data_IF_910193569039
#
_entry.id   IF_910193569039
#
_cell.length_a   1.000
_cell.length_b   1.000
_cell.length_c   1.000
_cell.angle_alpha   90.00
_cell.angle_beta   90.00
_cell.angle_gamma   90.00
#
_symmetry.space_group_name_H-M   'P 1'
#
loop_
_entity.id
_entity.type
_entity.pdbx_description
1 polymer ?
#
# COMPACT_ATOMS: atom_id res chain seq x y z
N UNK A 1 18.96 10.56 -4.34
CA UNK A 1 17.60 11.34 -4.14
C UNK A 1 17.89 12.76 -3.60
N UNK A 2 18.70 13.10 -2.46
CA UNK A 2 19.61 14.41 -1.98
C UNK A 2 20.17 15.28 -3.46
N UNK A 3 21.13 14.57 -4.04
CA UNK A 3 21.58 15.51 -4.85
C UNK A 3 20.52 16.17 -5.60
N UNK A 4 19.61 15.10 -5.95
CA UNK A 4 18.34 15.93 -7.35
C UNK A 4 18.03 16.90 -6.06
N UNK A 5 17.57 17.33 -4.81
CA UNK A 5 17.08 18.02 -4.55
C UNK A 5 17.88 19.59 -4.17
N UNK A 6 19.37 19.48 -4.52
CA UNK A 6 20.75 20.30 -4.70
C UNK A 6 20.37 21.09 -5.49
N UNK A 7 20.18 20.52 -6.85
CA UNK A 7 20.18 21.03 -7.88
C UNK A 7 18.61 21.49 -8.72
N UNK A 8 17.56 21.06 -8.11
CA UNK A 8 15.94 21.83 -7.85
C UNK A 8 16.47 22.72 -6.92
N UNK A 9 17.30 23.15 -5.55
CA UNK A 9 17.49 24.49 -5.22
C UNK A 9 18.28 25.24 -6.16
N UNK A 10 19.65 25.04 -6.62
CA UNK A 10 20.45 25.87 -7.74
C UNK A 10 19.53 26.46 -8.50
N UNK A 11 18.74 25.71 -9.48
CA UNK A 11 18.15 26.09 -10.29
C UNK A 11 16.48 27.03 -10.11
N UNK A 12 16.12 26.85 -8.14
CA UNK A 12 14.68 27.40 -8.10
C UNK A 12 13.69 26.66 -8.22
N UNK A 13 13.26 25.29 -8.58
CA UNK A 13 12.45 24.55 -8.65
C UNK A 13 12.22 23.55 -7.44
N UNK A 14 11.23 24.36 -6.82
CA UNK A 14 11.04 23.11 -5.70
C UNK A 14 9.82 22.38 -5.99
N UNK A 15 9.43 22.23 -6.96
CA UNK A 15 8.14 21.63 -7.90
C UNK A 15 8.56 20.59 -8.53
N UNK A 16 9.98 20.57 -8.93
CA UNK A 16 10.60 19.27 -9.81
C UNK A 16 10.84 18.22 -8.92
N UNK A 17 10.22 17.14 -9.79
CA UNK A 17 9.77 15.55 -10.11
C UNK A 17 11.27 14.61 -9.56
N UNK A 18 11.00 14.36 -8.41
CA UNK A 18 12.43 12.68 -8.19
C UNK A 18 11.80 11.59 -8.23
N UNK A 19 12.29 11.17 -9.50
CA UNK A 19 11.82 9.95 -9.80
C UNK A 19 12.95 8.64 -8.98
N UNK A 20 11.86 7.42 -8.79
CA UNK A 20 12.78 6.72 -7.96
C UNK A 20 13.29 5.52 -8.98
N UNK A 21 14.14 5.66 -9.47
CA UNK A 21 14.50 4.35 -10.22
C UNK A 21 15.90 3.00 -10.29
N UNK A 22 15.73 2.02 -9.83
CA UNK A 22 16.91 0.85 -9.35
C UNK A 22 17.93 0.99 -10.92
N UNK A 23 18.92 1.00 -10.83
CA UNK A 23 19.62 0.71 -12.06
C UNK A 23 19.66 -0.11 -13.38
N UNK A 24 19.38 -1.23 -12.77
CA UNK A 24 18.88 -2.47 -13.41
C UNK A 24 17.36 -2.94 -13.75
N UNK A 25 16.29 -1.58 -13.21
CA UNK A 25 14.65 -1.74 -13.71
C UNK A 25 14.49 -0.96 -15.32
N UNK A 26 13.70 -1.78 -15.87
CA UNK A 26 13.85 -1.71 -17.29
C UNK A 26 12.14 -0.53 -16.94
N UNK A 27 12.00 0.30 -18.18
CA UNK A 27 10.78 1.06 -18.19
C UNK A 27 10.01 0.66 -19.32
N UNK A 28 8.65 1.27 -19.38
CA UNK A 28 8.46 1.21 -20.68
C UNK A 28 8.18 2.77 -21.62
N UNK A 29 8.45 2.30 -22.88
CA UNK A 29 8.87 3.65 -23.93
C UNK A 29 7.77 5.24 -23.66
N UNK A 30 6.66 4.53 -23.23
CA UNK A 30 6.05 5.75 -22.84
C UNK A 30 6.57 6.55 -21.67
N UNK A 31 7.36 5.60 -20.78
CA UNK A 31 7.30 5.75 -19.38
C UNK A 31 7.37 7.69 -19.06
N UNK A 32 8.10 8.49 -19.73
CA UNK A 32 8.62 9.49 -19.85
C UNK A 32 7.15 10.48 -20.09
N UNK A 33 5.98 10.14 -20.64
CA UNK A 33 4.89 11.02 -21.08
C UNK A 33 4.19 10.62 -19.59
N UNK A 34 4.02 9.37 -19.36
CA UNK A 34 3.14 9.22 -18.26
C UNK A 34 3.84 9.89 -16.73
N UNK A 35 5.00 10.01 -16.63
CA UNK A 35 5.77 10.68 -15.82
C UNK A 35 5.40 12.44 -15.65
N UNK A 36 5.51 12.59 -17.19
CA UNK A 36 4.86 13.97 -17.25
C UNK A 36 3.87 14.74 -17.00
N UNK A 37 2.84 13.51 -17.39
CA UNK A 37 1.57 13.22 -17.29
C UNK A 37 0.99 13.84 -15.55
N UNK A 38 1.96 12.61 -14.51
CA UNK A 38 1.90 12.86 -13.02
C UNK A 38 2.61 13.86 -13.08
N UNK A 39 3.30 14.64 -12.88
CA UNK A 39 3.81 15.84 -13.02
C UNK A 39 2.72 17.07 -13.01
N UNK A 40 2.36 17.12 -13.90
CA UNK A 40 0.78 17.89 -14.26
C UNK A 40 -0.01 17.91 -13.64
N UNK A 41 -0.32 17.15 -12.25
CA UNK A 41 -1.28 16.77 -11.75
C UNK A 41 -0.73 17.43 -10.38
N UNK A 42 -0.96 19.11 -10.17
CA UNK A 42 -0.19 19.46 -8.94
C UNK A 42 -1.11 19.63 -7.73
N UNK A 43 -1.95 18.54 -7.47
CA UNK A 43 -2.60 18.70 -5.92
C UNK A 43 -1.94 16.96 -5.56
N UNK A 44 -1.02 16.60 -6.03
CA UNK A 44 -0.13 15.57 -6.12
C UNK A 44 1.22 15.95 -5.76
N UNK A 45 1.69 15.54 -4.45
CA UNK A 45 2.99 15.22 -3.85
C UNK A 45 4.07 13.76 -4.16
N UNK A 46 3.15 13.07 -4.04
CA UNK A 46 3.92 11.81 -4.26
C UNK A 46 2.87 10.95 -5.19
N UNK A 47 3.68 9.96 -5.64
CA UNK A 47 3.14 8.70 -7.02
C UNK A 47 3.57 7.97 -6.56
N UNK A 48 2.65 6.65 -7.31
CA UNK A 48 3.54 5.36 -7.06
C UNK A 48 3.19 4.96 -8.70
N UNK A 49 3.70 4.21 -9.46
CA UNK A 49 3.92 3.18 -10.47
C UNK A 49 3.37 1.80 -10.44
N UNK A 50 2.62 1.32 -11.18
CA UNK A 50 2.03 -0.04 -11.51
C UNK A 50 3.37 -0.48 -11.94
N UNK A 51 3.46 -1.71 -11.59
CA UNK A 51 4.93 -2.50 -11.95
C UNK A 51 4.63 -4.07 -12.16
N UNK A 52 5.44 -4.46 -13.63
CA UNK A 52 5.54 -6.24 -13.73
C UNK A 52 6.75 -6.35 -13.63
N UNK A 53 6.77 -8.17 -13.30
CA UNK A 53 8.69 -8.46 -13.57
C UNK A 53 8.53 -8.81 -15.05
N UNK A 54 9.57 -8.79 -16.21
CA UNK A 54 9.63 -8.98 -17.10
C UNK A 54 10.36 -10.37 -17.02
N UNK A 55 10.06 -11.50 -17.73
CA UNK A 55 10.61 -13.16 -17.66
C UNK A 55 11.16 -13.17 -18.80
N UNK A 56 12.48 -13.22 -19.65
CA UNK A 56 13.13 -13.69 -20.46
C UNK A 56 13.73 -15.23 -20.26
N UNK A 57 13.31 -16.19 -20.82
CA UNK A 57 13.53 -17.58 -20.85
C UNK A 57 15.11 -17.96 -21.32
N UNK A 58 15.42 -17.15 -21.67
CA UNK A 58 16.95 -17.02 -21.83
C UNK A 58 17.54 -16.48 -21.16
N UNK A 59 17.54 -16.11 -19.70
CA UNK A 59 18.02 -15.16 -18.48
C UNK A 59 17.94 -15.96 -17.24
N UNK A 60 16.87 -16.60 -16.97
CA UNK A 60 16.03 -16.68 -16.17
C UNK A 60 14.96 -18.20 -16.26
N UNK A 61 15.33 -19.24 -14.96
CA UNK A 61 15.55 -20.85 -15.27
C UNK A 61 13.74 -20.70 -14.81
N UNK A 62 12.95 -21.63 -15.38
CA UNK A 62 11.94 -21.71 -14.98
C UNK A 62 10.92 -21.68 -13.28
N UNK A 63 12.36 -22.47 -12.84
CA UNK A 63 12.27 -22.13 -11.39
C UNK A 63 12.16 -20.47 -10.08
N UNK A 64 13.06 -19.81 -11.12
CA UNK A 64 13.46 -18.06 -10.63
C UNK A 64 12.00 -17.68 -11.50
N UNK A 65 11.48 -17.51 -12.78
CA UNK A 65 9.92 -17.38 -12.97
C UNK A 65 9.03 -17.69 -12.71
N UNK A 66 8.86 -18.94 -11.91
CA UNK A 66 7.52 -19.15 -10.91
C UNK A 66 7.21 -18.62 -9.81
N UNK A 67 8.69 -18.75 -8.82
CA UNK A 67 9.19 -18.15 -7.43
C UNK A 67 9.11 -16.42 -7.78
N UNK A 68 9.58 -15.93 -8.94
CA UNK A 68 9.14 -14.33 -8.72
C UNK A 68 7.73 -14.13 -8.88
N UNK A 69 7.06 -15.31 -9.84
CA UNK A 69 5.85 -14.96 -10.14
C UNK A 69 4.61 -15.09 -8.57
N UNK A 70 4.98 -15.92 -8.19
CA UNK A 70 4.40 -16.42 -6.84
C UNK A 70 4.77 -14.77 -5.80
N UNK A 71 6.11 -14.61 -5.78
CA UNK A 71 5.91 -13.20 -4.88
C UNK A 71 5.59 -12.01 -5.42
N UNK A 72 5.53 -12.24 -6.61
CA UNK A 72 4.73 -10.66 -7.57
C UNK A 72 3.15 -11.62 -7.30
N UNK A 73 2.42 -12.24 -7.08
CA UNK A 73 0.87 -12.63 -6.21
C UNK A 73 1.22 -12.26 -4.96
N UNK A 74 1.99 -12.15 -3.91
CA UNK A 74 1.85 -11.87 -2.77
C UNK A 74 2.17 -10.43 -2.39
N UNK A 75 2.48 -9.38 -3.42
CA UNK A 75 2.52 -8.12 -3.14
C UNK A 75 1.21 -7.78 -3.83
N UNK A 76 0.79 -8.20 -4.52
CA UNK A 76 -0.54 -7.81 -5.11
C UNK A 76 -1.77 -8.34 -4.38
N UNK A 77 -1.44 -9.57 -3.72
CA UNK A 77 -2.84 -10.24 -2.03
C UNK A 77 -2.72 -8.96 -1.59
N UNK A 78 -1.28 -8.61 -0.96
CA UNK A 78 -1.31 -8.06 0.20
C UNK A 78 -2.19 -6.75 -0.07
N UNK A 79 -1.51 -5.50 -1.45
CA UNK A 79 -2.07 -4.55 -1.25
C UNK A 79 -3.52 -4.54 -1.69
N UNK A 80 -3.83 -5.51 -2.33
CA UNK A 80 -5.37 -5.57 -2.42
C UNK A 80 -6.26 -6.15 -1.01
N UNK A 81 -6.10 -6.94 -0.32
CA UNK A 81 -6.23 -7.05 1.03
C UNK A 81 -6.19 -5.54 1.84
N UNK A 82 -5.37 -4.95 1.71
CA UNK A 82 -5.46 -3.69 2.33
C UNK A 82 -6.52 -2.59 1.65
N UNK A 83 -6.28 -2.82 0.43
CA UNK A 83 -7.66 -2.01 -0.45
C UNK A 83 -8.77 -2.19 0.11
N UNK A 84 -9.55 -3.27 -0.01
CA UNK A 84 -10.55 -4.02 1.22
C UNK A 84 -10.72 -3.18 2.77
N UNK A 85 -10.03 -3.25 3.24
CA UNK A 85 -9.86 -2.22 4.17
C UNK A 85 -9.70 -0.91 4.29
N UNK A 86 -10.25 -0.26 2.99
CA UNK A 86 -10.29 1.67 2.45
C UNK A 86 -9.85 2.13 3.51
N UNK A 87 -8.37 1.95 3.56
CA UNK A 87 -6.93 2.99 4.20
C UNK A 87 -6.27 3.38 3.67
N UNK A 88 -5.79 4.39 4.18
CA UNK A 88 -4.94 5.23 2.74
C UNK A 88 -3.61 4.63 2.40
N UNK A 89 -3.00 3.92 3.09
CA UNK A 89 -1.68 3.04 3.06
C UNK A 89 -1.72 2.04 2.14
N UNK A 90 -2.81 0.99 1.54
CA UNK A 90 -2.72 0.48 0.76
C UNK A 90 -2.47 0.45 -0.84
N UNK A 91 -1.07 1.01 -0.33
CA UNK A 91 -0.47 1.39 -1.96
C UNK A 91 0.97 0.59 -2.29
N UNK A 92 1.09 0.47 -3.86
CA UNK A 92 2.44 -0.42 -3.97
C UNK A 92 4.09 0.35 -2.89
N UNK A 93 4.56 -0.03 -2.23
CA UNK A 93 5.94 0.54 -1.61
C UNK A 93 7.01 -0.14 -1.98
N UNK A 94 7.43 -0.28 -3.48
CA UNK A 94 8.49 -0.71 -4.22
C UNK A 94 9.61 0.45 -4.63
N UNK A 95 10.58 0.64 -3.72
CA UNK A 95 11.76 1.21 -4.80
C UNK A 95 12.14 1.85 -5.78
N UNK A 96 11.63 1.07 -7.17
CA UNK A 96 11.80 1.65 -8.08
C UNK A 96 10.46 2.24 -9.17
N UNK A 97 9.35 2.06 -8.23
CA UNK A 97 7.99 2.28 -8.34
C UNK A 97 7.70 3.74 -8.02
N UNK A 98 8.29 4.83 -7.82
CA UNK A 98 7.67 6.14 -7.02
C UNK A 98 8.02 7.28 -7.64
N UNK A 99 7.66 8.13 -7.87
CA UNK A 99 8.02 9.63 -7.73
C UNK A 99 7.40 10.68 -6.70
N UNK A 100 7.96 11.61 -6.35
CA UNK A 100 7.88 12.63 -5.51
C UNK A 100 8.52 14.22 -5.93
N UNK A 101 7.66 15.02 -5.31
CA UNK A 101 8.25 16.31 -5.24
C UNK A 101 9.29 16.53 -4.57
N UNK A 102 10.35 17.80 -4.86
CA UNK A 102 11.42 17.67 -4.73
C UNK A 102 11.02 18.61 -3.07
N UNK A 103 9.79 19.51 -2.88
CA UNK A 103 9.33 20.13 -1.91
C UNK A 103 9.05 19.26 -0.58
N UNK A 104 8.17 18.10 -1.23
CA UNK A 104 7.86 17.27 -0.33
C UNK A 104 8.59 15.91 0.16
N UNK A 105 9.83 15.52 -0.72
CA UNK A 105 10.86 15.09 -0.10
C UNK A 105 11.14 15.68 1.04
N UNK A 106 11.51 17.07 1.09
CA UNK A 106 12.51 17.87 1.99
C UNK A 106 11.62 17.58 2.91
N UNK A 107 10.24 18.08 3.36
CA UNK A 107 9.17 18.17 3.89
C UNK A 107 9.29 16.57 4.82
N UNK A 108 9.23 15.84 4.45
CA UNK A 108 9.27 14.61 4.75
C UNK A 108 10.79 14.17 5.47
N UNK A 109 11.77 14.82 5.17
CA UNK A 109 13.04 14.92 5.83
C UNK A 109 14.12 13.64 5.43
N UNK A 110 13.52 13.40 3.83
CA UNK A 110 14.33 12.82 2.52
C UNK A 110 13.52 11.11 2.72
N UNK A 111 15.07 10.73 2.29
CA UNK A 111 15.03 9.19 2.15
C UNK A 111 15.65 8.73 3.65
N UNK A 112 14.96 7.73 4.54
CA UNK A 112 15.45 7.62 5.22
C UNK A 112 16.36 6.32 4.78
N UNK A 113 17.94 6.64 5.83
CA UNK A 113 18.94 5.49 6.42
C UNK A 113 18.73 4.37 6.53
N UNK A 114 18.64 3.19 6.11
CA UNK A 114 18.35 2.10 6.10
C UNK A 114 18.99 0.78 5.64
N UNK A 115 19.29 -0.27 6.04
CA UNK A 115 19.90 -1.37 5.13
C UNK A 115 18.82 -1.79 4.19
N UNK A 116 17.48 -1.82 4.19
CA UNK A 116 16.45 -2.46 3.38
C UNK A 116 14.78 -1.90 3.77
N UNK A 117 14.03 -1.24 2.68
CA UNK A 117 12.51 -1.31 3.70
C UNK A 117 12.66 0.44 3.54
N UNK A 118 13.49 1.13 2.94
CA UNK A 118 13.97 2.69 3.31
C UNK A 118 12.62 3.49 2.31
N UNK A 119 12.36 2.62 1.21
CA UNK A 119 10.75 2.80 0.44
C UNK A 119 10.00 2.42 1.37
N UNK A 120 8.86 1.73 1.88
CA UNK A 120 8.13 1.56 2.77
C UNK A 120 7.88 2.81 3.73
N UNK A 121 9.43 2.89 4.26
CA UNK A 121 9.19 3.76 5.46
C UNK A 121 8.79 5.10 5.24
N UNK A 122 9.36 5.38 3.91
CA UNK A 122 9.14 6.71 3.13
C UNK A 122 8.08 7.04 2.81
N UNK A 123 7.61 6.26 1.78
CA UNK A 123 6.50 6.04 1.41
C UNK A 123 5.03 6.19 2.36
N UNK A 124 5.07 5.60 3.38
CA UNK A 124 4.49 5.31 4.56
C UNK A 124 4.28 6.85 5.36
N UNK A 125 4.95 7.69 5.23
CA UNK A 125 5.56 8.86 5.94
C UNK A 125 4.51 9.96 4.92
N UNK A 126 4.90 9.41 3.15
CA UNK A 126 4.45 10.34 2.05
C UNK A 126 2.98 10.36 2.63
N UNK A 127 2.42 9.19 3.00
CA UNK A 127 0.95 9.02 2.97
C UNK A 127 0.09 9.77 4.02
N UNK A 128 0.88 9.58 5.38
CA UNK A 128 0.35 10.33 6.33
C UNK A 128 0.39 11.93 5.91
N UNK A 129 1.69 12.62 4.98
CA UNK A 129 1.63 13.88 4.65
C UNK A 129 -0.01 14.19 3.86
N UNK A 130 -0.38 13.51 2.56
CA UNK A 130 -1.20 13.80 2.10
C UNK A 130 -1.57 12.45 1.14
N UNK A 131 -2.57 12.30 0.36
CA UNK A 131 -2.99 11.10 0.17
C UNK A 131 -1.77 10.92 -1.22
N UNK A 132 -1.42 9.92 -1.58
CA UNK A 132 -0.50 9.48 -2.30
C UNK A 132 -1.23 8.71 -4.08
N UNK A 133 -1.12 9.64 -5.04
CA UNK A 133 -1.29 9.57 -6.48
C UNK A 133 -0.83 8.26 -6.95
N UNK A 134 -1.45 7.05 -7.49
CA UNK A 134 -1.69 6.04 -7.81
C UNK A 134 -1.73 6.11 -9.64
N UNK A 135 -0.74 5.82 -10.20
CA UNK A 135 -0.54 5.50 -11.87
C UNK A 135 -0.99 4.18 -12.34
N UNK A 136 -2.31 4.16 -12.63
CA UNK A 136 -2.75 3.02 -13.14
C UNK A 136 -2.11 2.37 -14.24
N UNK A 137 -1.36 3.09 -14.86
CA UNK A 137 -0.31 2.67 -16.02
C UNK A 137 0.60 2.01 -15.66
N UNK A 138 1.03 0.45 -16.49
CA UNK A 138 2.49 -0.56 -16.28
C UNK A 138 3.30 0.44 -16.71
N UNK A 139 4.76 0.62 -16.23
CA UNK A 139 5.38 1.37 -16.93
C UNK A 139 6.84 1.00 -16.22
N UNK A 140 6.88 0.41 -14.96
CA UNK A 140 7.76 0.20 -14.57
C UNK A 140 8.20 -1.69 -14.15
N UNK A 141 9.29 -2.31 -14.51
CA UNK A 141 9.67 -3.22 -15.04
C UNK A 141 11.03 -3.83 -14.33
N UNK A 142 10.58 -3.92 -12.69
CA UNK A 142 12.10 -4.28 -11.67
C UNK A 142 12.60 -5.75 -12.28
N UNK A 143 13.90 -5.65 -11.98
CA UNK A 143 14.78 -7.02 -12.36
C UNK A 143 14.31 -8.38 -11.47
N UNK A 144 13.81 -9.47 -11.73
CA UNK A 144 13.59 -10.15 -10.88
C UNK A 144 14.87 -11.29 -10.27
N UNK A 145 16.17 -10.33 -10.59
CA UNK A 145 17.16 -11.32 -10.23
C UNK A 145 17.76 -11.37 -8.98
N UNK A 146 18.70 -12.70 -8.41
CA UNK A 146 18.25 -12.96 -7.32
C UNK A 146 19.85 -12.06 -6.91
N UNK A 147 19.63 -11.18 -5.91
CA UNK A 147 20.76 -10.50 -4.86
C UNK A 147 21.11 -10.80 -4.03
N UNK A 148 22.26 -10.45 -3.37
CA UNK A 148 22.63 -11.26 -1.99
C UNK A 148 22.82 -10.30 -1.21
N UNK A 149 22.59 -8.96 -1.65
CA UNK A 149 23.09 -7.55 -0.79
C UNK A 149 22.08 -6.97 0.38
N UNK A 150 21.10 -7.73 0.23
CA UNK A 150 19.85 -7.48 1.25
C UNK A 150 19.35 -8.09 2.16
N UNK A 151 19.18 -8.53 3.42
CA UNK A 151 18.90 -9.49 4.17
C UNK A 151 17.53 -9.13 4.12
N UNK A 152 16.31 -8.83 3.11
CA UNK A 152 14.69 -9.06 3.25
C UNK A 152 14.65 -8.67 1.52
N UNK A 153 13.05 -8.56 0.81
CA UNK A 153 12.86 -8.07 -0.16
C UNK A 153 12.67 -9.36 -1.20
N UNK A 154 12.84 -8.46 -2.34
CA UNK A 154 12.15 -9.70 -3.63
C UNK A 154 13.46 -10.98 -3.47
N UNK A 155 14.70 -10.58 -3.86
CA UNK A 155 16.25 -11.29 -3.76
C UNK A 155 15.69 -12.73 -2.57
N UNK A 156 15.21 -12.24 -1.49
CA UNK A 156 15.21 -13.01 -0.05
C UNK A 156 14.23 -14.01 -0.51
N UNK A 157 12.59 -13.26 -0.49
CA UNK A 157 11.40 -13.98 -0.76
C UNK A 157 11.55 -14.99 -2.13
N UNK A 158 12.21 -14.93 -3.11
CA UNK A 158 12.29 -15.36 -4.32
C UNK A 158 13.04 -16.68 -3.94
N UNK A 159 14.55 -16.71 -3.27
CA UNK A 159 15.49 -17.83 -2.78
C UNK A 159 14.84 -19.00 -2.20
N UNK A 160 13.70 -18.62 -0.59
CA UNK A 160 12.87 -19.09 0.08
C UNK A 160 11.37 -19.60 -1.06
N UNK A 161 10.88 -19.27 -1.87
CA UNK A 161 10.31 -19.71 -2.82
C UNK A 161 10.98 -20.81 -3.56
N UNK A 162 11.92 -20.72 -4.16
CA UNK A 162 13.01 -22.02 -4.89
C UNK A 162 12.93 -23.13 -4.14
N UNK A 163 13.29 -22.91 -2.96
CA UNK A 163 14.08 -23.69 -2.05
C UNK A 163 13.07 -24.57 -1.71
N UNK A 164 11.56 -23.84 -0.74
CA UNK A 164 10.35 -24.47 -0.18
C UNK A 164 9.39 -25.28 -1.50
N UNK A 165 9.51 -24.50 -2.39
CA UNK A 165 8.55 -24.81 -3.52
C UNK A 165 6.98 -24.25 -3.43
N UNK A 166 6.54 -23.37 -2.27
CA UNK A 166 5.91 -22.71 -1.70
C UNK A 166 5.99 -21.52 -1.16
N UNK A 167 5.00 -20.66 -1.30
CA UNK A 167 5.39 -19.46 -0.39
C UNK A 167 3.79 -19.38 0.58
N UNK A 168 3.82 -19.30 2.15
CA UNK A 168 3.12 -18.98 2.91
C UNK A 168 3.02 -17.12 3.42
N UNK A 169 1.49 -17.25 3.43
CA UNK A 169 1.54 -15.38 3.36
C UNK A 169 0.53 -15.40 4.60
N UNK A 170 0.34 -14.33 5.20
CA UNK A 170 -0.54 -13.94 6.06
C UNK A 170 -1.84 -14.67 5.87
N UNK A 171 -2.53 -15.23 7.08
CA UNK A 171 -4.05 -15.75 6.77
C UNK A 171 -5.01 -14.49 6.72
N UNK A 172 -6.00 -14.50 4.85
CA UNK A 172 -6.67 -13.56 4.87
C UNK A 172 -7.90 -13.07 6.60
N UNK A 173 -8.05 -14.16 7.16
CA UNK A 173 -9.06 -13.96 8.37
C UNK A 173 -8.49 -12.47 9.21
N UNK A 174 -7.18 -13.13 9.10
CA UNK A 174 -6.00 -11.60 9.79
C UNK A 174 -6.76 -10.02 9.35
N UNK A 175 -6.64 -10.15 7.74
CA UNK A 175 -7.23 -8.68 7.06
C UNK A 175 -8.70 -8.20 7.41
N UNK A 176 -9.72 -9.81 7.80
CA UNK A 176 -11.02 -9.34 8.18
C UNK A 176 -11.17 -9.08 9.54
N UNK A 177 -10.56 -9.40 10.21
CA UNK A 177 -10.12 -8.54 11.54
C UNK A 177 -9.93 -7.15 11.75
N UNK A 178 -8.87 -6.84 10.69
CA UNK A 178 -8.67 -5.06 10.64
C UNK A 178 -9.81 -4.75 10.07
N UNK A 179 -9.96 -5.16 9.24
CA UNK A 179 -11.80 -4.76 8.11
C UNK A 179 -12.57 -3.89 9.05
N UNK A 180 -12.78 -5.30 10.11
CA UNK A 180 -13.73 -5.03 10.87
C UNK A 180 -13.49 -3.72 12.12
N UNK A 181 -11.98 -3.42 12.38
CA UNK A 181 -11.68 -2.76 13.11
C UNK A 181 -11.22 -1.36 12.70
N UNK A 182 -11.04 -1.08 11.26
CA UNK A 182 -11.28 0.27 10.76
C UNK A 182 -12.46 0.63 9.98
N UNK A 183 -13.49 0.10 10.10
CA UNK A 183 -14.90 0.26 9.77
C UNK A 183 -15.12 0.47 10.87
N UNK A 184 -14.93 0.54 12.10
CA UNK A 184 -15.85 1.21 13.46
C UNK A 184 -14.84 2.41 13.60
N UNK A 185 -14.31 3.03 12.59
CA UNK A 185 -12.95 4.47 13.08
C UNK A 185 -14.59 5.92 12.91
N UNK A 186 -15.22 5.53 11.40
CA UNK A 186 -16.58 6.45 11.58
C UNK A 186 -17.68 6.59 12.33
N UNK A 187 -17.98 5.47 13.28
CA UNK A 187 -18.55 5.63 13.92
C UNK A 187 -18.25 6.16 15.66
N UNK A 188 -17.06 5.46 16.17
CA UNK A 188 -16.18 6.00 17.42
C UNK A 188 -15.76 7.13 17.78
N UNK A 189 -16.24 8.01 16.97
CA UNK A 189 -15.88 9.90 17.26
C UNK A 189 -17.23 10.23 18.02
N UNK A 190 -18.20 9.98 17.78
CA UNK A 190 -19.46 9.87 18.79
C UNK A 190 -19.43 8.81 20.28
N UNK A 191 -19.26 10.15 21.54
CA UNK A 191 -18.81 8.98 22.70
C UNK A 191 -20.01 8.17 22.71
N UNK A 192 -20.98 8.35 22.47
CA UNK A 192 -22.10 7.69 22.82
C UNK A 192 -22.14 5.99 22.69
N UNK A 193 -21.62 5.84 21.38
CA UNK A 193 -21.36 4.46 20.27
C UNK A 193 -20.77 2.83 21.66
N UNK A 194 -21.53 2.55 22.16
CA UNK A 194 -20.81 1.27 22.36
C UNK A 194 -20.31 0.21 21.50
N UNK A 195 -19.15 0.71 20.93
CA UNK A 195 -18.96 -0.43 19.31
C UNK A 195 -17.49 -1.88 20.16
N UNK A 196 -18.20 -2.64 19.58
CA UNK A 196 -17.65 -3.93 19.38
C UNK A 196 -15.97 -3.70 18.60
N UNK A 197 -14.78 -4.05 19.31
CA UNK A 197 -13.52 -3.97 19.10
C UNK A 197 -13.28 -5.09 18.70
N UNK A 198 -12.80 -5.97 17.09
CA UNK A 198 -12.28 -7.34 17.39
C UNK A 198 -11.12 -7.95 18.74
N UNK A 199 -11.84 -9.08 19.60
CA UNK A 199 -10.92 -9.82 20.44
C UNK A 199 -9.41 -9.41 20.41
N UNK A 200 -8.99 -9.95 19.16
CA UNK A 200 -7.54 -9.85 18.66
C UNK A 200 -7.15 -8.64 18.35
N UNK A 201 -7.83 -7.49 18.12
CA UNK A 201 -7.52 -6.37 18.46
C UNK A 201 -7.14 -5.57 19.78
N UNK A 202 -8.33 -6.17 20.43
CA UNK A 202 -7.96 -5.97 21.82
C UNK A 202 -6.74 -6.04 22.64
N UNK A 203 -6.22 -7.79 22.25
CA UNK A 203 -5.79 -8.64 22.67
C UNK A 203 -4.30 -8.05 22.37
N UNK A 204 -4.11 -7.57 20.95
CA UNK A 204 -2.82 -6.71 20.63
C UNK A 204 -2.59 -5.28 21.21
N UNK A 205 -3.81 -4.21 20.87
CA UNK A 205 -3.21 -2.62 21.25
C UNK A 205 -3.38 -2.98 23.09
N UNK A 206 -4.16 -3.90 23.94
CA UNK A 206 -4.72 -3.05 24.89
C UNK A 206 -5.68 -2.06 25.56
N UNK A 207 -6.20 -2.61 26.32
CA UNK A 207 -7.59 -1.37 26.80
C UNK A 207 -7.16 0.16 27.11
N UNK A 208 -5.92 0.17 27.98
CA UNK A 208 -5.23 1.50 28.17
C UNK A 208 -5.07 2.31 27.00
N UNK A 209 -3.88 1.35 26.42
CA UNK A 209 -3.23 2.01 24.85
C UNK A 209 -4.95 2.34 24.00
N UNK A 210 -5.85 1.61 23.84
CA UNK A 210 -7.10 1.71 23.39
C UNK A 210 -7.56 3.36 23.45
N UNK A 211 -8.10 3.57 25.08
CA UNK A 211 -8.64 4.82 25.57
C UNK A 211 -7.94 5.33 25.31
N UNK A 212 -6.45 5.52 25.51
CA UNK A 212 -5.70 6.77 25.59
C UNK A 212 -5.56 7.28 24.18
N UNK A 213 -5.94 6.55 23.20
CA UNK A 213 -5.64 6.58 21.64
C UNK A 213 -6.73 7.65 21.52
N UNK A 214 -7.89 6.95 21.60
CA UNK A 214 -9.30 7.80 21.57
C UNK A 214 -9.04 9.19 21.87
N UNK A 215 -8.87 8.88 23.25
CA UNK A 215 -9.46 10.14 23.86
C UNK A 215 -8.36 11.38 23.19
N UNK A 216 -7.13 10.50 22.66
CA UNK A 216 -5.75 11.60 22.40
C UNK A 216 -6.63 12.29 21.09
N UNK A 217 -7.18 11.12 20.42
CA UNK A 217 -8.13 11.77 18.84
C UNK A 217 -8.94 12.64 19.22
N UNK A 218 -10.07 12.60 19.73
CA UNK A 218 -11.19 13.30 20.44
C UNK A 218 -10.10 14.76 20.34
N UNK A 219 -9.52 14.72 21.80
CA UNK A 219 -9.04 16.10 22.11
C UNK A 219 -8.59 16.91 21.15
N UNK A 220 -7.66 16.20 20.33
CA UNK A 220 -7.13 16.93 19.60
C UNK A 220 -7.77 17.46 18.08
N UNK A 221 -8.70 16.85 17.95
CA UNK A 221 -9.88 16.87 16.76
C UNK A 221 -10.66 18.17 16.53
N UNK A 222 -10.42 19.13 15.66
CA UNK A 222 -11.66 19.65 15.86
C UNK A 222 -12.67 19.66 14.14
N UNK A 223 -12.48 18.43 13.56
CA UNK A 223 -13.76 17.96 13.22
C UNK A 223 -13.24 16.45 12.71
N UNK A 224 -14.34 15.52 12.59
CA UNK A 224 -14.31 14.57 11.99
C UNK A 224 -13.42 14.14 10.89
N UNK A 225 -13.35 14.76 10.23
CA UNK A 225 -11.91 14.57 9.05
C UNK A 225 -10.62 14.66 10.04
N UNK A 226 -10.86 15.65 10.63
CA UNK A 226 -9.24 15.83 12.00
C UNK A 226 -9.54 14.26 12.83
N UNK A 227 -10.02 13.95 13.15
CA UNK A 227 -10.37 12.84 13.73
C UNK A 227 -10.09 11.39 12.90
N UNK A 228 -10.85 11.38 12.27
CA UNK A 228 -10.23 10.19 11.22
C UNK A 228 -8.66 10.56 10.57
N UNK A 229 -8.30 11.36 10.69
CA UNK A 229 -6.98 11.07 10.22
C UNK A 229 -6.19 11.00 10.77
N UNK A 230 -6.09 11.46 12.35
CA UNK A 230 -5.47 10.73 13.62
C UNK A 230 -6.02 9.53 13.78
N UNK A 231 -6.58 8.87 13.78
CA UNK A 231 -7.51 7.31 13.93
C UNK A 231 -6.36 6.87 12.77
N UNK A 232 -6.15 7.30 11.59
CA UNK A 232 -5.66 6.82 10.74
C UNK A 232 -3.85 6.66 11.19
N UNK A 233 -3.57 7.79 11.43
CA UNK A 233 -1.97 8.41 11.74
C UNK A 233 -1.77 7.35 12.80
N UNK A 234 -2.67 7.27 13.84
CA UNK A 234 -2.32 6.14 15.05
C UNK A 234 -1.84 4.76 14.78
N UNK A 235 -2.77 4.50 13.99
CA UNK A 235 -3.15 2.71 13.79
C UNK A 235 -2.84 2.58 11.82
N UNK A 236 -1.44 2.90 11.73
CA UNK A 236 -0.89 3.01 10.46
C UNK A 236 -0.71 1.91 9.92
N UNK A 237 -0.17 1.60 8.77
CA UNK A 237 0.36 0.96 7.68
C UNK A 237 1.81 0.10 8.64
N UNK A 238 2.44 0.75 9.59
CA UNK A 238 3.43 -0.39 10.21
C UNK A 238 2.48 -0.74 11.78
N UNK A 239 1.31 -0.28 12.12
CA UNK A 239 0.41 -1.08 12.98
C UNK A 239 -0.09 -1.82 12.60
N UNK A 240 -0.89 -1.92 11.50
CA UNK A 240 -0.97 -3.61 10.59
C UNK A 240 0.00 -4.42 10.04
N UNK A 241 1.00 -4.47 9.80
CA UNK A 241 2.38 -5.24 9.66
C UNK A 241 2.70 -5.88 11.49
N UNK A 242 2.53 -5.26 12.02
CA UNK A 242 2.87 -5.52 13.60
C UNK A 242 1.73 -6.53 14.14
N UNK A 243 0.61 -6.01 13.78
CA UNK A 243 -0.90 -6.75 14.18
C UNK A 243 -0.33 -7.78 13.19
N UNK A 244 -0.51 -7.86 11.72
CA UNK A 244 -0.29 -9.33 11.04
C UNK A 244 1.11 -10.47 11.58
N UNK A 245 2.22 -9.73 12.46
CA UNK A 245 3.79 -10.22 12.52
C UNK A 245 3.12 -11.17 13.71
N UNK A 246 1.88 -10.25 14.78
CA UNK A 246 2.04 -11.11 16.08
C UNK A 246 1.29 -12.08 16.07
N UNK A 247 0.03 -12.21 14.91
CA UNK A 247 -0.78 -13.59 15.24
C UNK A 247 -0.47 -14.58 13.77
N UNK A 248 0.46 -14.35 12.98
CA UNK A 248 1.23 -15.21 12.22
C UNK A 248 1.55 -16.13 12.93
N UNK A 249 0.97 -17.63 12.05
CA UNK A 249 1.35 -19.07 12.51
C UNK A 249 1.06 -19.36 13.94
N UNK A 250 0.08 -18.52 14.92
CA UNK A 250 -0.78 -18.81 15.88
C UNK A 250 -1.81 -19.74 15.33
N UNK A 251 -2.46 -21.08 15.93
CA UNK A 251 -3.28 -21.84 15.87
C UNK A 251 -4.59 -21.73 14.92
N UNK A 252 -4.96 -20.55 15.85
CA UNK A 252 -6.36 -20.01 15.10
C UNK A 252 -6.22 -19.21 13.41
N UNK A 253 -4.92 -18.94 13.16
CA UNK A 253 -4.59 -17.75 11.90
C UNK A 253 -3.44 -18.43 10.95
N UNK A 254 -3.26 -19.95 11.00
CA UNK A 254 -2.44 -20.84 10.10
C UNK A 254 -1.62 -19.65 9.00
N UNK A 255 -0.65 -20.13 8.51
CA UNK A 255 0.16 -19.32 7.35
C UNK A 255 -0.76 -20.12 5.86
N UNK A 256 -0.95 -19.63 5.00
CA UNK A 256 -1.90 -19.94 3.82
C UNK A 256 -0.58 -19.71 2.70
N UNK A 257 -0.71 -20.91 1.72
CA UNK A 257 -0.40 -20.83 0.14
C UNK A 257 -0.72 -19.68 -0.64
N UNK A 258 0.26 -18.80 -0.69
CA UNK A 258 -0.51 -17.39 -1.83
C UNK A 258 -1.04 -17.82 -2.84
N UNK A 259 -1.20 -18.95 -3.22
CA UNK A 259 -2.26 -18.96 -4.71
C UNK A 259 -3.52 -19.13 -3.86
N UNK A 260 -3.39 -19.87 -2.64
CA UNK A 260 -4.94 -19.89 -1.69
C UNK A 260 -5.44 -19.24 -1.92
N UNK A 261 -4.31 -18.13 -0.94
CA UNK A 261 -4.65 -16.80 -0.67
C UNK A 261 -5.33 -15.69 -1.37
N UNK A 262 -4.57 -16.08 -2.79
CA UNK A 262 -5.40 -14.92 -3.88
C UNK A 262 -6.52 -15.50 -4.31
N UNK A 263 -6.51 -16.67 -4.81
CA UNK A 263 -8.40 -16.75 -4.94
C UNK A 263 -8.98 -16.75 -4.23
N UNK A 264 -9.11 -16.90 -2.78
CA UNK A 264 -9.72 -16.47 -1.81
C UNK A 264 -10.39 -14.96 -2.01
N UNK A 265 -9.35 -13.86 -2.22
CA UNK A 265 -9.13 -12.57 -2.28
C UNK A 265 -10.14 -12.21 -3.58
N UNK A 266 -9.32 -12.81 -4.36
CA UNK A 266 -10.39 -12.76 -5.87
C UNK A 266 -11.83 -13.67 -5.92
N UNK A 267 -12.59 -14.16 -4.92
CA UNK A 267 -13.46 -14.18 -5.19
C UNK A 267 -14.49 -13.12 -3.84
N UNK A 268 -13.32 -12.48 -3.14
CA UNK A 268 -13.88 -11.50 -2.31
C UNK A 268 -14.48 -10.15 -3.30
N UNK A 269 -13.69 -10.34 -4.43
CA UNK A 269 -14.00 -9.10 -5.67
C UNK A 269 -15.02 -9.19 -6.94
N UNK A 270 -15.56 -10.59 -6.15
CA UNK A 270 -16.55 -10.90 -7.78
C UNK A 270 -15.86 -11.99 -8.82
N UNK A 271 -14.38 -11.85 -8.71
CA UNK A 271 -13.26 -12.81 -9.50
C UNK A 271 -13.49 -13.97 -9.71
N UNK A 272 -14.53 -14.96 -10.76
CA UNK A 272 -14.65 -16.22 -10.74
C UNK A 272 -12.84 -17.09 -11.25
N UNK A 273 -12.55 -17.85 -10.38
CA UNK A 273 -11.40 -18.88 -10.69
C UNK A 273 -11.10 -19.01 -12.08
N UNK A 274 -10.04 -18.48 -12.69
CA UNK A 274 -9.91 -18.97 -14.12
C UNK A 274 -8.74 -19.56 -14.31
N UNK A 275 -8.35 -20.08 -15.40
CA UNK A 275 -6.67 -20.59 -15.42
C UNK A 275 -5.57 -20.30 -15.47
N UNK A 276 -5.46 -19.27 -15.32
CA UNK A 276 -4.18 -17.82 -15.04
C UNK A 276 -4.50 -16.80 -14.43
N UNK A 277 -4.19 -17.38 -12.36
CA UNK A 277 -4.67 -16.33 -11.61
C UNK A 277 -3.32 -15.75 -11.05
N UNK A 278 -1.95 -15.54 -12.22
CA UNK A 278 -1.13 -14.52 -12.48
C UNK A 278 -1.99 -13.16 -13.05
N UNK A 279 -2.41 -13.78 -14.09
CA UNK A 279 -2.91 -12.72 -14.97
C UNK A 279 -4.02 -11.88 -14.43
N UNK A 280 -5.26 -12.91 -13.83
CA UNK A 280 -6.00 -12.39 -12.53
C UNK A 280 -5.91 -11.10 -11.50
N UNK A 281 -4.94 -11.48 -10.90
CA UNK A 281 -4.36 -10.60 -9.68
C UNK A 281 -3.68 -9.53 -10.45
N UNK A 282 -3.15 -9.50 -11.45
CA UNK A 282 -2.67 -8.24 -12.36
C UNK A 282 -3.43 -7.47 -12.60
N UNK A 283 -4.56 -8.54 -13.14
CA UNK A 283 -5.57 -7.07 -13.57
C UNK A 283 -6.54 -6.53 -12.50
N UNK A 284 -6.62 -7.23 -11.56
CA UNK A 284 -7.60 -6.94 -10.67
C UNK A 284 -7.10 -5.30 -9.48
N UNK A 285 -5.59 -5.79 -9.90
CA UNK A 285 -4.49 -4.78 -8.93
C UNK A 285 -4.25 -3.28 -9.78
N UNK A 286 -4.58 -3.70 -11.37
CA UNK A 286 -4.16 -2.75 -12.20
C UNK A 286 -5.56 -1.62 -11.94
N UNK A 287 -6.81 -2.51 -12.10
CA UNK A 287 -8.02 -1.31 -12.20
C UNK A 287 -8.41 -1.06 -10.80
N UNK A 288 -7.50 -1.33 -9.37
CA UNK A 288 -8.17 -1.16 -8.27
C UNK A 288 -7.17 0.48 -8.09
N UNK A 289 -5.89 0.21 -9.01
CA UNK A 289 -5.70 2.04 -9.42
C UNK A 289 -6.30 2.75 -9.79
N UNK A 290 -7.44 2.39 -10.37
CA UNK A 290 -7.91 3.39 -11.42
C UNK A 290 -9.45 4.09 -10.44
N UNK A 291 -9.89 3.08 -9.26
CA UNK A 291 -10.93 3.61 -8.71
C UNK A 291 -10.28 4.13 -7.45
N UNK A 292 -10.18 5.61 -8.00
CA UNK A 292 -10.08 7.28 -6.97
C UNK A 292 -9.36 7.20 -5.53
N UNK A 293 -8.89 8.29 -5.73
CA UNK A 293 -8.32 8.87 -4.38
C UNK A 293 -10.05 8.48 -3.62
N UNK A 294 -9.46 8.28 -2.15
CA UNK A 294 -10.81 9.01 -1.76
C UNK A 294 -11.51 10.40 -1.58
N UNK A 295 -12.32 10.41 -1.91
CA UNK A 295 -13.59 11.36 -2.01
C UNK A 295 -13.87 11.17 -0.64
N UNK A 296 -13.14 11.94 -0.01
CA UNK A 296 -13.72 12.29 1.53
C UNK A 296 -15.41 12.97 1.71
N UNK A 297 -16.31 12.17 2.01
CA UNK A 297 -17.62 11.94 1.96
C UNK A 297 -18.00 13.75 2.13
N UNK A 298 -18.05 14.65 1.19
CA UNK A 298 -18.59 16.12 1.07
C UNK A 298 -19.92 15.41 1.01
N UNK A 299 -20.84 15.96 1.83
CA UNK A 299 -22.24 16.28 1.81
C UNK A 299 -23.24 15.75 1.69
N UNK A 300 -24.06 14.80 2.28
CA UNK A 300 -25.58 14.74 1.64
C UNK A 300 -25.96 15.82 2.13
N UNK A 301 -25.99 17.09 1.09
CA UNK A 301 -26.88 17.93 1.25
C UNK A 301 -28.66 18.14 0.70
N UNK A 302 -29.40 18.41 1.79
CA UNK A 302 -30.57 17.54 1.46
C UNK A 302 -31.12 18.12 0.32
N UNK A 303 -32.47 17.50 -0.33
CA UNK A 303 -33.09 17.49 -1.08
C UNK A 303 -34.35 18.65 -1.00
N UNK A 304 -34.03 19.58 -0.51
CA UNK A 304 -35.59 20.54 -0.41
C UNK A 304 -36.75 20.23 -1.73
N UNK A 305 -37.55 19.43 -1.06
CA UNK A 305 -39.10 19.43 -1.72
C UNK A 305 -39.45 20.96 -2.20
N UNK A 306 -39.83 21.34 -2.98
CA UNK A 306 -40.74 22.23 -3.28
C UNK A 306 -41.68 22.37 -4.17
N UNK A 307 -43.10 22.03 -3.23
CA UNK A 307 -43.96 21.92 -3.94
C UNK A 307 -44.92 22.97 -4.79
N UNK A 308 -45.48 22.87 -5.88
CA UNK A 308 -45.53 24.10 -6.74
C UNK A 308 -47.45 24.41 -6.08
N UNK A 309 -47.43 25.60 -5.99
CA UNK A 309 -48.86 26.15 -6.14
C UNK A 309 -49.14 26.74 -7.81
#
# INVERSE_FOLDING_TARGET
MDEAIRRFAAINRPQGLIVSLDADTLVAENYLQVVEKAYKNKSAHCFTFQFQHLFDPNRYTDDEIRACKLYEIYLRYFRLALKMLKVPFAIHTIGSCFAVRAEAYSKLGGMPVRQAGEDFYFLQKAVKMAPVSEIPECIVFPSPRISERVPFGTSVAIRKIMAEKRYDVYNFELFKRLKVFYDLFPAIEQEDMQVHIPAEMMEFIGMDNWNDSLEECRRYSSSSSAFLKRMYDRFDGFFIIKFLHSFDGKSAFPPVDVQEAARLLLGKYGIKEGDNLYEQILFLDGQSSSFGSFSCISSAEGGGDSIPH
#
